data_IF_639627409980
#
_entry.id   IF_639627409980
#
_cell.length_a   1.000
_cell.length_b   1.000
_cell.length_c   1.000
_cell.angle_alpha   90.00
_cell.angle_beta   90.00
_cell.angle_gamma   90.00
#
_symmetry.space_group_name_H-M   'P 1'
#
loop_
_entity.id
_entity.type
_entity.pdbx_description
1 polymer ?
#
# COMPACT_ATOMS: atom_id res chain seq x y z
N UNK A 1 24.93 -45.41 21.39
CA UNK A 1 25.52 -46.81 21.17
C UNK A 1 24.26 -47.32 20.50
N UNK A 2 23.80 -47.74 19.79
CA UNK A 2 22.87 -49.25 19.41
C UNK A 2 21.14 -49.01 19.48
N UNK A 3 20.42 -49.20 18.59
CA UNK A 3 20.35 -49.96 17.05
C UNK A 3 18.76 -49.87 16.61
N UNK A 4 18.20 -49.74 15.78
CA UNK A 4 17.35 -50.64 15.12
C UNK A 4 15.98 -50.92 15.89
N UNK A 5 14.88 -50.40 14.60
CA UNK A 5 14.20 -50.82 13.72
C UNK A 5 13.84 -52.93 13.33
N UNK A 6 12.72 -52.37 12.83
CA UNK A 6 11.95 -53.30 12.55
C UNK A 6 10.70 -53.54 12.40
N UNK A 7 9.67 -53.18 11.42
CA UNK A 7 8.68 -54.04 10.38
C UNK A 7 8.02 -55.34 10.78
N UNK A 8 6.88 -54.78 10.46
CA UNK A 8 6.01 -56.51 10.27
C UNK A 8 4.63 -55.20 9.08
N UNK A 9 4.71 -56.74 7.87
CA UNK A 9 4.44 -56.72 6.81
C UNK A 9 2.95 -57.64 7.15
N UNK A 10 2.09 -57.07 6.58
CA UNK A 10 0.39 -57.85 6.41
C UNK A 10 -0.04 -56.87 5.34
N UNK A 11 -0.57 -57.75 3.87
CA UNK A 11 -1.33 -58.78 3.95
C UNK A 11 -2.15 -58.27 2.79
N UNK A 12 -2.84 -58.83 1.74
CA UNK A 12 -3.66 -58.68 0.77
C UNK A 12 -4.84 -59.04 0.97
N UNK A 13 -5.89 -58.40 0.78
CA UNK A 13 -7.41 -59.03 0.87
C UNK A 13 -7.92 -57.73 0.11
N UNK A 14 -8.20 -58.87 -1.46
CA UNK A 14 -9.22 -58.40 -2.55
C UNK A 14 -10.29 -58.19 -2.56
N UNK A 15 -10.98 -57.11 -2.49
CA UNK A 15 -12.53 -57.10 -2.68
C UNK A 15 -13.16 -56.03 -3.93
N UNK A 16 -13.53 -57.23 -4.86
CA UNK A 16 -13.84 -56.83 -6.56
C UNK A 16 -15.45 -56.60 -6.00
N UNK A 17 -15.60 -55.59 -6.38
CA UNK A 17 -17.20 -54.52 -6.72
C UNK A 17 -16.53 -54.30 -8.03
N UNK A 18 -17.33 -54.77 -9.29
CA UNK A 18 -17.41 -54.24 -10.31
C UNK A 18 -18.99 -53.67 -10.52
N UNK A 19 -18.94 -52.44 -11.32
CA UNK A 19 -20.18 -51.54 -11.66
C UNK A 19 -19.77 -50.60 -12.77
N UNK A 20 -19.66 -50.26 -13.77
CA UNK A 20 -19.77 -49.15 -14.52
C UNK A 20 -18.64 -48.32 -15.29
N UNK A 21 -17.99 -49.21 -15.92
CA UNK A 21 -17.05 -48.46 -16.94
C UNK A 21 -17.83 -47.35 -17.89
N UNK A 22 -18.63 -46.11 -17.49
CA UNK A 22 -18.58 -44.99 -18.79
C UNK A 22 -17.34 -44.45 -18.93
N UNK A 23 -16.79 -44.51 -20.41
CA UNK A 23 -15.49 -44.18 -20.90
C UNK A 23 -16.24 -42.32 -20.70
N UNK A 24 -16.06 -41.53 -19.53
CA UNK A 24 -15.54 -40.14 -20.06
C UNK A 24 -13.88 -40.05 -20.26
N UNK A 25 -14.13 -39.95 -21.89
CA UNK A 25 -13.22 -39.48 -22.76
C UNK A 25 -12.80 -38.27 -21.94
N UNK A 26 -11.51 -37.90 -21.03
CA UNK A 26 -10.93 -37.07 -19.88
C UNK A 26 -9.86 -36.11 -21.77
N UNK A 27 -10.57 -35.74 -22.12
CA UNK A 27 -10.08 -35.06 -22.82
C UNK A 27 -8.92 -34.01 -22.34
N UNK A 28 -7.81 -34.91 -22.23
CA UNK A 28 -6.87 -33.64 -21.57
C UNK A 28 -6.80 -32.34 -22.02
N UNK A 29 -7.04 -31.00 -21.92
CA UNK A 29 -6.71 -29.83 -21.68
C UNK A 29 -5.12 -29.96 -22.34
N UNK A 30 -4.99 -29.84 -23.34
CA UNK A 30 -3.91 -29.22 -23.67
C UNK A 30 -3.73 -28.21 -23.89
N UNK A 31 -3.34 -27.28 -22.44
CA UNK A 31 -3.14 -26.52 -22.23
C UNK A 31 -1.77 -26.19 -23.06
N UNK A 32 -0.97 -25.51 -23.85
CA UNK A 32 -0.30 -25.12 -24.72
C UNK A 32 0.88 -25.12 -23.53
N UNK A 33 2.29 -25.98 -23.86
CA UNK A 33 3.12 -25.88 -22.72
C UNK A 33 3.85 -24.50 -23.05
N UNK A 34 3.63 -23.18 -23.89
CA UNK A 34 3.92 -22.55 -23.31
C UNK A 34 2.74 -21.48 -23.08
N UNK A 35 2.98 -21.29 -21.41
CA UNK A 35 2.95 -19.93 -20.88
C UNK A 35 3.94 -19.56 -21.20
N UNK A 36 4.18 -18.57 -22.50
CA UNK A 36 5.14 -17.64 -22.32
C UNK A 36 5.13 -16.12 -21.51
N UNK A 37 5.27 -16.41 -20.29
CA UNK A 37 5.87 -14.95 -19.52
C UNK A 37 6.31 -14.04 -20.34
N UNK A 38 5.18 -12.85 -20.37
CA UNK A 38 5.75 -11.73 -21.26
C UNK A 38 6.91 -11.08 -20.47
N UNK A 39 7.54 -11.09 -21.28
CA UNK A 39 9.22 -10.40 -21.48
C UNK A 39 9.46 -10.47 -19.71
N UNK A 40 10.83 -10.60 -19.50
CA UNK A 40 11.80 -10.73 -18.49
C UNK A 40 11.93 -9.05 -18.13
N UNK A 41 10.68 -8.67 -17.21
CA UNK A 41 10.75 -7.06 -16.61
C UNK A 41 12.24 -7.33 -15.26
N UNK A 42 12.79 -8.40 -15.00
CA UNK A 42 13.92 -8.12 -14.21
C UNK A 42 15.08 -7.82 -15.06
N UNK A 43 15.20 -7.82 -16.15
CA UNK A 43 15.97 -7.61 -16.94
C UNK A 43 17.11 -6.01 -16.91
N UNK A 44 18.29 -6.59 -16.24
CA UNK A 44 19.51 -5.31 -16.14
C UNK A 44 20.33 -5.03 -17.30
N UNK A 45 19.20 -3.48 -17.79
CA UNK A 45 19.97 -3.11 -19.46
C UNK A 45 21.69 -2.82 -19.31
N UNK A 46 22.56 -3.29 -20.06
CA UNK A 46 23.95 -3.43 -20.29
C UNK A 46 23.97 -1.68 -20.53
N UNK A 47 23.22 -0.93 -21.39
CA UNK A 47 23.13 0.24 -21.19
C UNK A 47 22.15 1.24 -20.34
N UNK A 48 22.65 1.97 -19.27
CA UNK A 48 21.45 2.81 -18.20
C UNK A 48 21.43 3.81 -19.07
N UNK A 49 19.70 4.25 -19.27
CA UNK A 49 19.45 5.23 -19.29
C UNK A 49 19.53 6.35 -18.52
N UNK A 50 19.96 7.84 -18.41
CA UNK A 50 20.01 9.16 -17.55
C UNK A 50 18.13 9.22 -17.13
N UNK A 51 18.19 8.73 -16.03
CA UNK A 51 16.56 9.04 -14.95
C UNK A 51 16.20 10.23 -14.78
N UNK A 52 15.91 11.31 -15.46
CA UNK A 52 15.72 12.46 -14.76
C UNK A 52 14.47 12.10 -13.19
N UNK A 53 15.01 12.96 -12.20
CA UNK A 53 14.17 12.88 -10.82
C UNK A 53 12.95 12.97 -11.14
N UNK A 54 11.58 12.46 -10.67
CA UNK A 54 10.19 13.13 -11.04
C UNK A 54 9.55 13.29 -9.59
N UNK A 55 10.37 13.33 -8.42
CA UNK A 55 9.89 14.12 -7.17
C UNK A 55 10.02 15.46 -7.01
N UNK A 56 9.06 16.50 -6.19
CA UNK A 56 9.37 18.03 -6.42
C UNK A 56 10.74 18.34 -6.16
N UNK A 57 10.79 19.70 -6.73
CA UNK A 57 12.23 20.20 -5.99
C UNK A 57 11.95 20.59 -4.52
N UNK A 58 13.25 20.13 -4.14
CA UNK A 58 13.35 19.97 -2.71
C UNK A 58 13.00 21.15 -1.62
N UNK A 59 12.92 22.39 -2.27
CA UNK A 59 12.06 23.61 -1.66
C UNK A 59 10.70 23.87 -1.50
N UNK A 60 9.82 22.87 -2.80
CA UNK A 60 8.22 22.82 -2.95
C UNK A 60 7.89 21.14 -2.84
N UNK A 61 8.58 20.23 -1.83
CA UNK A 61 8.08 19.45 -0.79
C UNK A 61 7.68 19.56 0.42
N UNK A 62 6.43 19.12 0.76
CA UNK A 62 5.39 19.21 1.68
C UNK A 62 6.08 19.06 3.29
N UNK A 63 6.51 17.53 3.17
CA UNK A 63 7.14 17.56 4.21
C UNK A 63 8.77 16.87 3.92
N UNK A 64 9.58 16.53 5.11
CA UNK A 64 10.75 15.95 4.65
C UNK A 64 11.12 15.31 6.10
N UNK A 65 11.63 14.12 5.41
CA UNK A 65 12.17 12.86 6.55
C UNK A 65 13.45 12.62 6.85
N UNK A 66 14.23 12.67 7.21
CA UNK A 66 15.38 12.11 7.53
C UNK A 66 15.78 10.98 7.18
N UNK A 67 15.09 9.62 8.16
CA UNK A 67 14.74 8.52 8.37
C UNK A 67 13.86 7.94 6.61
N UNK A 68 13.47 8.70 5.86
CA UNK A 68 13.12 8.00 4.65
C UNK A 68 14.02 8.64 3.41
N UNK A 69 14.83 9.82 3.76
CA UNK A 69 15.71 10.09 2.90
C UNK A 69 17.32 8.72 2.91
N UNK A 70 17.02 8.25 4.15
CA UNK A 70 18.56 7.51 4.61
C UNK A 70 18.25 6.44 3.25
N UNK A 71 16.69 5.84 3.84
CA UNK A 71 16.05 5.01 3.31
C UNK A 71 16.39 4.59 2.12
N UNK A 72 15.82 5.97 1.29
CA UNK A 72 15.98 6.03 -0.27
C UNK A 72 17.88 5.81 -0.30
N UNK A 73 18.50 6.37 0.05
CA UNK A 73 19.99 6.24 -0.01
C UNK A 73 20.03 4.70 -0.15
N UNK A 74 20.01 3.93 1.37
CA UNK A 74 20.44 2.52 1.48
C UNK A 74 19.67 1.68 -0.15
N UNK A 75 18.22 1.61 -0.44
CA UNK A 75 17.17 0.85 -1.02
C UNK A 75 18.35 0.94 -2.65
N UNK A 76 18.23 2.31 -3.38
CA UNK A 76 19.06 2.64 -4.17
C UNK A 76 20.79 1.79 -4.34
N UNK A 77 21.18 1.47 -3.51
CA UNK A 77 23.11 1.23 -2.99
C UNK A 77 22.11 -0.28 -3.24
N UNK A 78 21.42 -1.06 -3.05
CA UNK A 78 21.16 -2.56 -3.04
C UNK A 78 20.05 -3.20 -4.27
N UNK A 79 19.37 -1.94 -5.27
CA UNK A 79 18.96 -2.31 -5.76
C UNK A 79 19.73 -1.93 -7.14
N UNK A 80 19.97 -3.50 -7.99
CA UNK A 80 20.70 -3.41 -9.38
C UNK A 80 19.92 -3.03 -10.39
N UNK A 81 18.99 -2.65 -10.69
CA UNK A 81 17.88 -2.65 -11.52
C UNK A 81 17.63 -0.99 -11.41
N UNK A 82 18.22 -0.28 -11.90
CA UNK A 82 18.37 1.31 -12.16
C UNK A 82 17.37 1.65 -11.89
N UNK A 83 15.74 1.11 -13.35
CA UNK A 83 14.79 1.88 -13.02
C UNK A 83 13.90 1.55 -11.91
N UNK A 84 14.06 0.47 -10.85
CA UNK A 84 13.72 -0.01 -10.42
C UNK A 84 14.12 1.06 -9.11
N UNK A 85 15.12 1.34 -9.41
CA UNK A 85 15.70 2.11 -8.21
C UNK A 85 15.38 3.42 -8.04
N UNK A 86 15.32 4.33 -9.49
CA UNK A 86 14.41 5.36 -9.99
C UNK A 86 12.63 5.23 -9.42
N UNK A 87 12.09 4.46 -9.82
CA UNK A 87 10.76 4.35 -9.43
C UNK A 87 10.69 4.62 -7.90
N UNK A 88 11.89 3.52 -7.26
CA UNK A 88 11.13 3.81 -5.48
C UNK A 88 11.44 4.98 -4.90
N UNK A 89 12.81 5.88 -5.67
CA UNK A 89 12.78 6.97 -5.00
C UNK A 89 11.82 8.10 -5.50
N UNK A 90 11.13 7.57 -6.53
CA UNK A 90 9.58 9.18 -7.07
C UNK A 90 8.62 8.23 -6.23
N UNK A 91 8.76 7.18 -5.91
CA UNK A 91 7.11 6.77 -4.77
C UNK A 91 7.29 6.92 -3.82
N UNK A 92 8.08 6.20 -3.16
CA UNK A 92 8.11 5.95 -1.85
C UNK A 92 8.14 6.97 -0.91
N UNK A 93 8.93 8.06 -1.31
CA UNK A 93 8.74 9.67 -0.04
C UNK A 93 7.27 10.46 -1.25
N UNK A 94 6.60 10.01 -2.06
CA UNK A 94 5.52 10.56 -2.66
C UNK A 94 4.40 11.47 -2.12
N UNK A 95 4.03 10.26 -0.52
CA UNK A 95 3.06 11.41 -0.14
C UNK A 95 3.68 12.52 0.83
N UNK A 96 4.91 11.84 1.38
CA UNK A 96 5.69 13.49 2.03
C UNK A 96 6.02 14.53 1.64
N UNK A 97 6.13 14.16 -0.04
CA UNK A 97 6.94 15.22 -0.71
C UNK A 97 5.34 16.00 -0.83
N UNK A 98 4.36 15.67 -1.79
CA UNK A 98 3.12 16.05 -1.93
C UNK A 98 1.56 16.32 -1.35
N UNK A 99 1.91 15.41 -0.28
CA UNK A 99 0.53 15.11 0.06
C UNK A 99 -0.35 15.73 1.49
N UNK A 100 1.06 15.63 2.24
CA UNK A 100 1.14 15.82 3.56
C UNK A 100 1.45 17.48 4.23
N UNK A 101 0.59 17.55 4.65
CA UNK A 101 0.20 19.01 5.47
C UNK A 101 0.22 18.58 7.37
N UNK A 102 1.33 18.97 7.77
CA UNK A 102 1.49 18.63 9.19
C UNK A 102 1.64 20.08 9.81
N UNK A 103 0.95 20.37 10.98
CA UNK A 103 0.73 21.44 11.82
C UNK A 103 0.60 21.32 13.24
N UNK A 104 0.75 22.20 14.03
CA UNK A 104 0.20 22.39 15.42
C UNK A 104 -0.87 22.75 15.76
N UNK A 105 -1.96 22.22 16.48
CA UNK A 105 -3.15 22.64 16.92
C UNK A 105 -3.33 22.29 18.34
N UNK A 106 -3.36 23.57 19.15
CA UNK A 106 -3.31 23.81 20.75
C UNK A 106 -2.12 22.64 21.36
N UNK A 107 -1.20 23.20 20.41
CA UNK A 107 0.36 22.01 21.14
C UNK A 107 0.09 20.85 21.08
N UNK A 108 -0.73 20.00 20.22
CA UNK A 108 -1.01 19.10 19.94
C UNK A 108 -0.51 19.00 18.37
N UNK A 109 -0.42 17.24 17.35
CA UNK A 109 0.30 17.32 16.56
C UNK A 109 -1.09 16.83 15.67
N UNK A 110 -0.92 17.67 13.88
CA UNK A 110 -2.50 17.28 13.09
C UNK A 110 -1.57 17.72 11.68
N UNK A 111 -2.01 16.50 11.04
CA UNK A 111 -1.81 16.20 10.15
C UNK A 111 -2.64 15.98 9.19
N UNK A 112 -3.25 16.65 7.84
CA UNK A 112 -3.92 16.54 6.83
C UNK A 112 -3.19 15.83 5.92
N UNK A 113 -3.63 14.46 5.15
CA UNK A 113 -3.13 13.96 3.85
C UNK A 113 -4.06 14.06 2.99
N UNK A 114 -4.02 14.69 2.13
CA UNK A 114 -4.70 14.60 0.52
C UNK A 114 -4.60 13.51 -0.11
N UNK A 115 -5.34 12.85 -1.08
CA UNK A 115 -5.10 11.15 -1.70
C UNK A 115 -3.99 11.70 -2.64
N UNK A 116 -4.31 12.89 -3.61
CA UNK A 116 -2.99 13.52 -4.71
C UNK A 116 -3.96 14.41 -5.29
N UNK A 117 -4.45 13.91 -6.56
CA UNK A 117 -5.66 14.35 -7.56
C UNK A 117 -6.58 14.77 -7.08
N UNK A 118 -7.32 13.97 -6.44
CA UNK A 118 -8.80 14.30 -5.49
C UNK A 118 -8.21 14.93 -4.10
N UNK A 119 -8.68 16.46 -4.23
CA UNK A 119 -8.01 17.21 -2.82
C UNK A 119 -9.27 16.73 -1.84
N UNK A 120 -9.40 15.90 -0.89
CA UNK A 120 -9.83 15.61 -0.46
C UNK A 120 -9.00 14.39 1.14
N UNK A 121 -9.00 14.48 2.15
CA UNK A 121 -8.79 13.09 3.31
C UNK A 121 -9.87 12.10 3.03
N UNK A 122 -9.26 10.55 2.39
CA UNK A 122 -9.69 9.46 2.73
C UNK A 122 -9.26 8.58 4.04
N UNK A 123 -10.18 8.40 4.67
CA UNK A 123 -9.28 7.51 5.83
C UNK A 123 -8.80 6.55 5.53
N UNK A 124 -9.22 5.46 4.52
CA UNK A 124 -8.17 4.60 3.99
C UNK A 124 -7.27 5.03 3.56
N UNK A 125 -7.39 6.25 2.94
CA UNK A 125 -6.04 6.42 2.23
C UNK A 125 -4.83 6.89 2.61
N UNK A 126 -5.26 7.62 3.64
CA UNK A 126 -4.35 8.57 4.58
C UNK A 126 -3.54 7.32 6.07
N UNK A 127 -4.43 6.09 6.41
CA UNK A 127 -3.81 5.16 6.78
C UNK A 127 -2.96 4.60 6.01
N UNK A 128 -3.03 3.88 4.72
CA UNK A 128 -2.38 3.66 3.92
C UNK A 128 -1.42 3.81 3.25
N UNK A 129 -1.08 5.74 2.89
CA UNK A 129 0.04 6.06 2.51
C UNK A 129 1.11 6.33 3.48
N UNK A 130 0.87 6.95 4.84
CA UNK A 130 1.67 6.74 5.66
C UNK A 130 2.34 5.01 6.08
N UNK A 131 1.45 4.45 6.25
CA UNK A 131 1.80 2.93 6.46
C UNK A 131 3.34 2.59 6.93
N UNK A 132 4.00 2.91 5.52
CA UNK A 132 5.38 2.23 5.18
C UNK A 132 6.30 3.16 6.27
N UNK A 133 6.33 4.09 6.50
CA UNK A 133 7.01 5.14 7.28
C UNK A 133 6.78 4.72 9.07
N UNK A 134 5.69 3.95 9.55
CA UNK A 134 5.70 3.58 10.49
C UNK A 134 6.84 3.16 11.26
N UNK A 135 7.63 2.06 11.00
CA UNK A 135 8.61 1.26 11.10
C UNK A 135 9.72 2.20 11.22
N UNK A 136 9.91 3.39 10.24
CA UNK A 136 11.10 4.52 10.44
C UNK A 136 10.92 5.58 11.45
N UNK A 137 9.68 5.33 12.34
CA UNK A 137 9.04 6.26 13.43
C UNK A 137 10.14 6.53 14.51
N UNK A 138 10.75 5.90 14.84
CA UNK A 138 11.59 5.30 16.75
C UNK A 138 12.77 5.77 16.19
N UNK A 139 13.41 6.24 14.76
CA UNK A 139 14.54 6.45 14.33
C UNK A 139 14.46 8.11 13.71
N UNK A 140 13.28 8.73 13.56
CA UNK A 140 12.63 9.97 13.18
C UNK A 140 11.79 10.89 14.48
N UNK A 141 12.37 11.56 14.91
CA UNK A 141 11.14 12.36 15.86
C UNK A 141 10.13 12.89 15.10
N UNK A 142 10.21 13.65 14.15
CA UNK A 142 9.65 14.63 13.65
C UNK A 142 8.38 13.76 12.39
N UNK A 143 9.26 12.69 11.88
CA UNK A 143 8.29 12.00 11.02
C UNK A 143 7.44 11.16 12.47
N UNK A 144 7.36 10.51 13.64
CA UNK A 144 6.41 9.93 14.43
C UNK A 144 5.75 11.25 14.92
N UNK A 145 6.36 12.61 15.02
CA UNK A 145 5.18 13.29 15.05
C UNK A 145 3.85 13.65 14.24
N UNK A 146 4.22 13.73 12.64
CA UNK A 146 3.56 13.92 11.65
C UNK A 146 2.73 12.66 11.70
N UNK A 147 3.35 11.39 11.44
CA UNK A 147 2.14 10.00 11.87
C UNK A 147 0.92 10.31 13.06
N UNK A 148 1.52 10.60 14.40
CA UNK A 148 0.72 10.61 15.36
C UNK A 148 -0.42 11.61 15.07
N UNK A 149 0.24 12.83 14.09
CA UNK A 149 -0.89 13.70 13.94
C UNK A 149 -2.11 13.39 12.68
N UNK A 150 -1.79 12.14 11.85
CA UNK A 150 -2.68 11.44 11.04
C UNK A 150 -3.53 11.37 11.82
N UNK A 151 -3.51 9.78 12.93
CA UNK A 151 -4.08 9.55 14.02
C UNK A 151 -4.95 10.13 14.07
N UNK A 152 -4.52 11.34 14.67
CA UNK A 152 -5.41 12.15 15.62
C UNK A 152 -6.73 12.81 14.78
N UNK A 153 -5.86 13.20 13.67
CA UNK A 153 -7.11 13.80 12.52
C UNK A 153 -7.77 12.74 12.32
N UNK A 154 -7.28 11.63 11.78
CA UNK A 154 -8.69 10.61 11.62
C UNK A 154 -9.92 10.34 12.48
N UNK A 155 -9.19 10.52 13.42
CA UNK A 155 -10.05 10.40 15.00
C UNK A 155 -11.07 11.12 15.14
N UNK A 156 -10.57 13.00 14.95
CA UNK A 156 -11.49 13.79 14.75
C UNK A 156 -12.41 13.68 13.51
N UNK A 157 -11.51 12.86 12.01
CA UNK A 157 -13.01 12.89 11.01
C UNK A 157 -13.83 11.88 11.59
N UNK A 158 -13.80 10.73 12.28
CA UNK A 158 -14.60 9.98 12.91
C UNK A 158 -15.74 10.13 13.46
N UNK A 159 -15.12 11.29 14.30
CA UNK A 159 -16.10 12.11 15.49
C UNK A 159 -16.92 12.82 14.65
N UNK A 160 -16.69 13.90 13.74
CA UNK A 160 -17.61 14.61 12.83
C UNK A 160 -18.39 13.69 11.95
N UNK A 161 -18.36 12.49 11.64
CA UNK A 161 -18.75 11.69 10.74
C UNK A 161 -18.94 10.35 10.61
N UNK A 162 -18.85 9.03 11.54
CA UNK A 162 -18.54 8.00 11.59
C UNK A 162 -19.23 6.97 10.14
N UNK A 163 -19.99 7.75 9.09
CA UNK A 163 -20.13 6.92 7.84
C UNK A 163 -19.86 7.38 6.69
N UNK A 164 -19.25 8.96 7.08
CA UNK A 164 -18.33 9.49 5.91
C UNK A 164 -17.17 8.48 5.48
N UNK A 165 -16.52 8.67 4.09
CA UNK A 165 -15.25 7.85 3.34
C UNK A 165 -14.13 9.02 3.50
N UNK A 166 -14.50 10.29 3.30
CA UNK A 166 -13.51 11.35 2.49
C UNK A 166 -13.69 13.19 3.56
N UNK A 167 -13.11 13.70 3.99
CA UNK A 167 -13.02 14.87 4.78
C UNK A 167 -12.19 15.77 4.07
N UNK A 168 -12.97 17.21 4.18
CA UNK A 168 -12.31 18.37 4.06
C UNK A 168 -11.56 19.02 4.74
N UNK A 169 -10.25 19.59 4.76
CA UNK A 169 -9.79 20.87 5.83
C UNK A 169 -10.76 21.86 6.15
N UNK A 170 -11.38 21.53 7.46
CA UNK A 170 -12.01 22.50 7.87
C UNK A 170 -13.99 22.11 6.48
N UNK A 171 -14.65 23.02 6.98
CA UNK A 171 -16.00 23.61 6.57
C UNK A 171 -15.90 24.39 5.05
N UNK A 172 -15.49 23.70 4.21
CA UNK A 172 -15.37 24.31 2.68
C UNK A 172 -16.34 23.65 2.03
N UNK A 173 -17.31 22.61 2.20
CA UNK A 173 -18.02 21.66 1.33
C UNK A 173 -17.55 21.71 -0.10
N UNK A 174 -17.90 20.61 -0.79
CA UNK A 174 -17.71 20.05 -2.25
C UNK A 174 -18.23 20.26 -3.24
N UNK A 175 -18.18 19.46 -4.20
CA UNK A 175 -19.44 19.76 -5.14
C UNK A 175 -20.10 18.21 -4.93
N UNK A 176 -20.07 17.10 -4.15
CA UNK A 176 -21.15 16.15 -3.76
C UNK A 176 -22.23 17.03 -2.26
N UNK A 177 -21.90 18.25 -2.29
CA UNK A 177 -23.53 18.27 -1.38
C UNK A 177 -24.45 18.48 -1.68
N UNK A 178 -25.00 18.34 -2.50
CA UNK A 178 -26.19 17.92 -3.48
C UNK A 178 -26.30 16.30 -3.16
N UNK A 179 -25.56 15.15 -2.65
CA UNK A 179 -26.04 13.89 -2.62
C UNK A 179 -27.07 13.99 -1.92
N UNK A 180 -27.90 12.79 -1.85
CA UNK A 180 -29.17 12.92 -1.37
C UNK A 180 -29.04 11.88 0.10
N UNK A 181 -28.27 12.43 0.81
CA UNK A 181 -27.63 11.46 2.46
C UNK A 181 -27.40 13.14 3.28
N UNK A 182 -27.06 12.83 4.54
CA UNK A 182 -26.98 13.90 5.48
C UNK A 182 -25.20 14.92 5.53
N UNK A 183 -25.11 15.44 4.39
CA UNK A 183 -23.79 16.28 4.13
C UNK A 183 -23.67 17.50 5.09
N UNK A 184 -22.22 17.54 5.65
CA UNK A 184 -22.01 18.94 6.49
C UNK A 184 -20.68 19.30 5.49
N UNK A 185 -20.26 20.28 5.45
CA UNK A 185 -19.60 20.95 5.05
C UNK A 185 -17.34 20.32 5.12
N UNK A 186 -17.69 19.91 6.44
CA UNK A 186 -16.43 19.50 6.73
C UNK A 186 -16.23 18.25 6.10
N UNK A 187 -17.17 17.61 4.96
CA UNK A 187 -17.51 16.30 4.43
C UNK A 187 -17.11 16.40 3.05
N UNK A 188 -15.99 15.91 2.24
CA UNK A 188 -16.13 16.07 0.94
C UNK A 188 -16.61 14.95 0.15
N UNK A 189 -16.92 14.13 0.73
CA UNK A 189 -18.01 12.50 0.39
C UNK A 189 -18.16 11.88 1.74
N UNK A 190 -19.63 11.34 1.31
CA UNK A 190 -20.00 10.50 2.53
C UNK A 190 -20.86 8.99 2.14
N UNK A 191 -19.89 8.42 1.37
CA UNK A 191 -19.95 6.44 0.96
C UNK A 191 -19.61 6.04 2.30
N UNK A 192 -20.64 4.94 2.36
CA UNK A 192 -20.67 4.80 3.84
C UNK A 192 -19.57 3.61 3.13
N UNK A 193 -18.11 3.43 4.26
CA UNK A 193 -17.17 1.94 3.88
C UNK A 193 -16.69 1.61 4.88
N UNK A 194 -16.67 0.21 5.07
CA UNK A 194 -16.35 -0.79 6.24
C UNK A 194 -14.80 -0.50 6.33
N UNK A 195 -13.96 -0.44 5.67
CA UNK A 195 -12.62 -0.02 5.83
C UNK A 195 -12.22 1.05 6.88
#
# INVERSE_FOLDING_TARGET
>A
MRTRKNFVKVGLGILSIGLGLSTMNAVALNLPDDISLAQDNTYVAKNIPHYKINRPEASKRLFTSKAVENEIVRIKKLLKNQKLAWMFENCFPNTLDTTVYYRLIDGKPDTFVYTGDIHAMWLRDSGAQVWPYVQLANNDPELKKMLAGVILRQFKCIIIDPYANAFNDGAVGSEWMSDLTKMIPELHERKWEID
#
